data_IF_729392538226
#
_entry.id   IF_729392538226
#
_cell.length_a   1.000
_cell.length_b   1.000
_cell.length_c   1.000
_cell.angle_alpha   90.00
_cell.angle_beta   90.00
_cell.angle_gamma   90.00
#
_symmetry.space_group_name_H-M   'P 1'
#
loop_
_entity.id
_entity.type
_entity.pdbx_description
1 polymer ?
#
# COMPACT_ATOMS: atom_id res chain seq x y z
N UNK A 1 30.95 8.21 -28.63
CA UNK A 1 29.83 7.42 -27.67
C UNK A 1 29.94 8.29 -26.33
N UNK A 2 28.92 9.39 -26.61
CA UNK A 2 28.58 9.95 -25.02
C UNK A 2 27.79 8.44 -23.80
N UNK A 3 29.43 8.32 -23.09
CA UNK A 3 28.81 7.42 -21.81
C UNK A 3 27.36 7.73 -21.41
N UNK A 4 26.13 6.86 -21.31
CA UNK A 4 25.16 7.04 -20.91
C UNK A 4 25.47 7.51 -19.48
N UNK A 5 24.80 8.36 -18.57
CA UNK A 5 25.19 8.36 -17.24
C UNK A 5 24.20 8.07 -16.63
N UNK A 6 24.01 6.83 -15.70
CA UNK A 6 22.79 6.41 -15.16
C UNK A 6 22.67 6.91 -13.58
N UNK A 7 21.45 7.28 -13.79
CA UNK A 7 21.08 7.89 -11.95
C UNK A 7 21.70 7.04 -10.81
N UNK A 8 22.33 7.32 -9.97
CA UNK A 8 22.28 6.90 -8.58
C UNK A 8 21.20 6.48 -7.85
N UNK A 9 20.82 5.43 -7.15
CA UNK A 9 19.84 5.00 -6.13
C UNK A 9 19.24 6.70 -5.67
N UNK A 10 20.40 7.35 -5.19
CA UNK A 10 19.54 8.70 -4.11
C UNK A 10 19.20 10.00 -5.44
N UNK A 11 20.09 9.75 -6.60
CA UNK A 11 19.65 10.22 -7.35
C UNK A 11 17.69 10.17 -8.02
N UNK A 12 17.20 8.61 -8.08
CA UNK A 12 16.54 8.42 -8.85
C UNK A 12 15.15 8.38 -7.41
N UNK A 13 16.06 8.63 -6.03
CA UNK A 13 14.95 8.35 -4.61
C UNK A 13 14.42 10.47 -5.13
N UNK A 14 15.47 11.41 -5.38
CA UNK A 14 15.64 12.80 -5.28
C UNK A 14 14.17 13.09 -6.32
N UNK A 15 14.51 12.31 -7.62
CA UNK A 15 13.72 12.54 -8.73
C UNK A 15 12.26 12.25 -8.31
N UNK A 16 11.78 11.23 -7.76
CA UNK A 16 10.62 10.81 -7.78
C UNK A 16 9.97 11.76 -6.35
N UNK A 17 10.84 11.80 -5.11
CA UNK A 17 10.36 12.82 -4.42
C UNK A 17 10.01 14.22 -5.39
N UNK A 18 10.79 15.08 -6.34
CA UNK A 18 10.58 16.26 -6.97
C UNK A 18 8.97 16.05 -7.71
N UNK A 19 8.51 14.66 -8.29
CA UNK A 19 8.13 15.29 -9.15
C UNK A 19 6.13 14.10 -8.29
N UNK A 20 6.46 13.48 -6.74
CA UNK A 20 5.36 12.92 -6.17
C UNK A 20 4.52 13.99 -5.58
N UNK A 21 2.97 13.92 -6.48
CA UNK A 21 1.81 15.13 -5.97
C UNK A 21 2.27 16.72 -6.70
N UNK A 22 2.65 16.42 -8.02
CA UNK A 22 3.31 17.79 -9.03
C UNK A 22 2.17 17.18 -9.91
N UNK A 23 1.76 17.84 -10.71
CA UNK A 23 0.93 18.00 -12.04
C UNK A 23 1.89 17.89 -13.11
N UNK A 24 2.07 17.09 -14.08
CA UNK A 24 2.85 16.58 -15.12
C UNK A 24 2.04 16.98 -16.60
N UNK A 25 2.92 17.11 -17.89
CA UNK A 25 2.59 16.77 -19.18
C UNK A 25 3.49 15.48 -19.68
N UNK A 26 2.41 14.21 -19.82
CA UNK A 26 3.29 12.92 -20.35
C UNK A 26 2.95 13.09 -21.90
N UNK A 27 4.10 12.57 -22.64
CA UNK A 27 3.81 12.50 -23.83
C UNK A 27 3.75 10.59 -24.25
N UNK A 28 2.28 10.04 -24.82
CA UNK A 28 1.86 9.01 -25.27
C UNK A 28 3.03 8.33 -25.90
N UNK A 29 3.64 7.27 -25.66
CA UNK A 29 4.38 6.34 -26.82
C UNK A 29 3.67 4.97 -27.01
N UNK A 30 3.21 4.37 -25.90
CA UNK A 30 2.06 3.35 -25.56
C UNK A 30 0.94 3.63 -25.22
N UNK A 31 -0.04 4.26 -25.74
CA UNK A 31 -1.38 4.09 -25.60
C UNK A 31 -2.24 2.50 -25.00
N UNK A 32 -3.63 2.69 -24.28
CA UNK A 32 -4.10 1.35 -24.09
C UNK A 32 -4.49 0.46 -25.46
N UNK A 33 -4.23 -0.55 -24.85
CA UNK A 33 -3.99 -1.65 -26.52
C UNK A 33 -3.12 -1.86 -27.19
N UNK A 34 -2.07 -1.12 -27.00
CA UNK A 34 -0.47 -0.91 -27.67
C UNK A 34 0.00 -2.41 -27.62
N UNK A 35 0.44 -3.34 -28.52
CA UNK A 35 0.88 -4.53 -28.72
C UNK A 35 2.57 -4.47 -28.94
N UNK A 36 3.20 -4.73 -27.77
CA UNK A 36 4.78 -4.59 -27.41
C UNK A 36 5.51 -6.08 -27.70
N UNK A 37 6.33 -6.73 -29.14
CA UNK A 37 7.02 -7.55 -29.10
C UNK A 37 8.03 -7.13 -28.19
N UNK A 38 8.67 -8.03 -26.87
CA UNK A 38 9.68 -8.14 -26.43
C UNK A 38 10.65 -9.55 -26.23
N UNK A 39 11.99 -9.63 -26.76
CA UNK A 39 12.80 -11.02 -25.94
C UNK A 39 11.72 -11.99 -26.33
N UNK A 40 10.65 -12.83 -26.98
CA UNK A 40 9.94 -14.09 -27.06
C UNK A 40 8.60 -13.89 -26.21
N UNK A 41 7.89 -12.58 -25.75
CA UNK A 41 6.85 -12.37 -24.77
C UNK A 41 5.93 -11.38 -25.62
N UNK A 42 4.95 -11.07 -25.49
CA UNK A 42 4.06 -10.21 -26.17
C UNK A 42 3.63 -9.70 -24.88
N UNK A 43 3.39 -8.23 -24.89
CA UNK A 43 2.89 -7.16 -23.60
C UNK A 43 1.92 -6.68 -24.37
N UNK A 44 0.78 -6.72 -23.52
CA UNK A 44 -0.51 -5.94 -23.79
C UNK A 44 -0.63 -5.00 -23.12
N UNK A 45 -0.52 -3.54 -23.47
CA UNK A 45 -0.96 -2.18 -22.58
C UNK A 45 -2.04 -2.44 -22.13
N UNK A 46 -2.36 -2.14 -20.92
CA UNK A 46 -4.13 -2.02 -19.95
C UNK A 46 -4.27 -0.88 -19.89
N UNK A 47 -3.31 -0.01 -19.87
CA UNK A 47 -3.03 0.89 -19.11
C UNK A 47 -2.22 2.11 -20.15
N UNK A 48 -2.45 3.69 -20.70
CA UNK A 48 -1.59 4.27 -21.40
C UNK A 48 -0.22 4.71 -20.79
N UNK A 49 0.84 4.93 -21.52
CA UNK A 49 2.29 4.73 -20.78
C UNK A 49 3.53 5.90 -22.12
N UNK A 50 3.83 6.35 -21.36
CA UNK A 50 5.21 7.20 -21.89
C UNK A 50 5.85 7.87 -21.18
N UNK A 51 6.08 9.23 -21.80
CA UNK A 51 7.13 10.04 -21.13
C UNK A 51 7.20 11.15 -20.51
N UNK A 52 8.09 11.73 -19.45
CA UNK A 52 8.08 12.97 -19.08
C UNK A 52 9.10 13.59 -20.15
N UNK A 53 9.05 14.86 -21.08
CA UNK A 53 9.17 15.25 -22.21
C UNK A 53 10.66 15.76 -21.22
N UNK A 54 11.77 16.07 -21.66
CA UNK A 54 13.12 16.72 -21.32
C UNK A 54 13.66 16.05 -19.59
N UNK A 55 13.02 15.56 -18.89
CA UNK A 55 13.09 14.66 -17.65
C UNK A 55 14.19 13.72 -18.01
N UNK A 56 14.94 12.88 -17.90
CA UNK A 56 15.90 11.79 -18.04
C UNK A 56 16.03 11.12 -16.22
N UNK A 57 15.53 9.61 -16.59
CA UNK A 57 15.09 8.79 -15.69
C UNK A 57 16.44 8.47 -15.54
N UNK A 58 16.45 7.02 -14.70
CA UNK A 58 17.29 6.63 -14.00
C UNK A 58 18.20 5.41 -15.07
N UNK A 59 17.99 5.22 -16.28
CA UNK A 59 18.52 4.47 -17.24
C UNK A 59 19.21 5.49 -18.49
N UNK A 60 18.84 7.12 -18.10
CA UNK A 60 19.54 7.93 -18.85
C UNK A 60 18.77 8.05 -20.58
N UNK A 61 17.47 7.75 -20.25
CA UNK A 61 16.14 7.93 -21.36
C UNK A 61 15.26 8.82 -20.69
N UNK A 62 13.97 9.29 -21.40
CA UNK A 62 13.38 10.17 -20.73
C UNK A 62 12.74 9.27 -19.88
N UNK A 63 12.24 9.89 -18.71
CA UNK A 63 11.40 9.49 -17.31
C UNK A 63 10.07 8.73 -17.49
N UNK A 64 9.78 7.50 -17.96
CA UNK A 64 8.82 6.75 -17.83
C UNK A 64 7.78 7.06 -16.88
N UNK A 65 6.41 6.84 -17.50
CA UNK A 65 4.94 6.85 -16.85
C UNK A 65 4.35 6.54 -17.20
N UNK A 66 3.44 5.22 -16.27
CA UNK A 66 2.37 4.66 -16.14
C UNK A 66 0.80 6.23 -15.84
N UNK A 67 0.05 5.74 -16.63
CA UNK A 67 -1.04 6.52 -16.67
C UNK A 67 -2.56 5.99 -16.18
N UNK A 68 -2.81 6.27 -14.94
CA UNK A 68 -4.17 5.19 -14.46
C UNK A 68 -5.27 6.30 -14.43
N UNK A 69 -6.94 5.61 -14.77
CA UNK A 69 -7.59 5.95 -14.54
C UNK A 69 -8.64 6.54 -15.24
N UNK A 70 -7.71 6.16 -16.80
CA UNK A 70 -7.98 6.92 -18.37
C UNK A 70 -7.99 5.13 -19.20
N UNK A 71 -8.88 5.02 -19.76
CA UNK A 71 -9.59 3.56 -19.90
C UNK A 71 -9.59 3.66 -22.09
N UNK A 72 -9.31 5.18 -22.40
CA UNK A 72 -9.39 5.28 -23.53
C UNK A 72 -7.41 5.76 -24.38
N UNK A 73 -7.17 5.25 -25.51
CA UNK A 73 -6.20 5.51 -25.77
C UNK A 73 -5.94 7.24 -25.92
N UNK A 74 -4.73 7.71 -25.64
CA UNK A 74 -4.41 8.98 -25.64
C UNK A 74 -3.03 9.62 -26.48
N UNK A 75 -2.81 10.21 -27.00
CA UNK A 75 -1.11 11.03 -27.42
C UNK A 75 -0.76 11.66 -25.94
N UNK A 76 -1.27 12.42 -25.54
CA UNK A 76 -0.88 13.43 -24.45
C UNK A 76 -2.11 13.28 -23.45
N UNK A 77 -1.41 13.70 -21.78
CA UNK A 77 -2.10 13.04 -20.67
C UNK A 77 -1.43 14.39 -19.65
N UNK A 78 -2.28 15.21 -18.97
CA UNK A 78 -2.06 16.48 -18.21
C UNK A 78 -2.94 15.64 -16.71
N UNK A 79 -2.25 15.41 -15.42
CA UNK A 79 -2.49 14.75 -14.71
C UNK A 79 -1.36 14.88 -13.22
N UNK A 80 -1.73 14.62 -12.27
CA UNK A 80 -0.87 14.35 -10.69
C UNK A 80 -0.34 12.93 -10.68
N UNK A 81 0.95 13.35 -10.38
CA UNK A 81 1.94 12.18 -10.22
C UNK A 81 1.35 11.87 -8.52
N UNK A 82 0.60 10.57 -8.69
CA UNK A 82 0.37 9.57 -7.16
C UNK A 82 1.22 8.76 -6.72
N UNK A 83 1.87 8.44 -7.79
CA UNK A 83 3.48 7.55 -7.00
C UNK A 83 4.53 7.62 -7.72
N UNK A 84 4.94 6.34 -8.12
CA UNK A 84 5.95 5.28 -8.47
C UNK A 84 6.38 3.78 -8.38
N UNK A 85 6.62 3.45 -9.09
CA UNK A 85 7.39 1.92 -9.30
C UNK A 85 8.52 1.92 -8.87
N UNK A 86 8.95 1.50 -7.75
CA UNK A 86 10.66 0.93 -8.01
C UNK A 86 10.79 -0.14 -7.75
N UNK A 87 11.94 -0.16 -9.24
CA UNK A 87 12.33 -1.52 -9.23
C UNK A 87 13.41 -1.66 -8.68
N UNK A 88 14.38 -3.04 -8.38
CA UNK A 88 15.26 -3.47 -7.38
C UNK A 88 16.19 -4.01 -7.71
N UNK A 89 15.93 -4.99 -9.08
CA UNK A 89 17.02 -5.19 -10.19
C UNK A 89 16.86 -4.63 -11.44
N UNK A 90 16.24 -3.47 -11.48
CA UNK A 90 16.80 -2.47 -12.75
C UNK A 90 17.32 -1.07 -12.27
N UNK A 91 17.72 -0.17 -12.83
CA UNK A 91 17.91 1.39 -13.06
C UNK A 91 16.88 1.83 -13.54
N UNK A 92 15.67 1.52 -13.63
CA UNK A 92 14.35 2.19 -14.58
C UNK A 92 13.05 2.27 -13.63
N UNK A 93 13.30 2.93 -12.73
CA UNK A 93 11.97 3.34 -12.27
C UNK A 93 10.89 3.94 -12.58
N UNK A 94 9.43 3.73 -12.97
CA UNK A 94 8.78 4.28 -13.42
C UNK A 94 7.52 5.24 -12.59
N UNK A 95 7.42 6.61 -13.03
CA UNK A 95 6.23 7.20 -12.21
C UNK A 95 5.01 6.92 -12.81
N UNK A 96 3.96 6.86 -11.30
CA UNK A 96 2.72 6.77 -12.39
C UNK A 96 1.82 8.04 -11.85
N UNK A 97 0.91 8.32 -12.75
CA UNK A 97 0.18 9.65 -12.64
C UNK A 97 -1.44 9.05 -13.23
N UNK A 98 -2.15 10.11 -12.56
CA UNK A 98 -3.76 9.94 -12.38
C UNK A 98 -4.21 11.32 -12.89
N UNK A 99 -5.68 11.71 -13.17
CA UNK A 99 -6.01 12.79 -13.69
C UNK A 99 -6.67 13.09 -12.14
N UNK A 100 -6.37 14.37 -12.33
CA UNK A 100 -6.35 15.26 -11.09
C UNK A 100 -7.71 14.97 -9.96
N UNK A 101 -7.71 14.61 -8.98
CA UNK A 101 -8.19 14.17 -7.50
C UNK A 101 -8.36 13.00 -7.19
N UNK A 102 -7.77 11.87 -8.45
CA UNK A 102 -7.92 10.26 -8.08
C UNK A 102 -7.09 9.88 -7.68
N UNK A 103 -6.89 9.34 -6.66
CA UNK A 103 -6.19 8.57 -5.72
C UNK A 103 -6.41 6.43 -6.49
N UNK A 104 -5.11 6.04 -6.39
CA UNK A 104 -4.90 4.96 -6.40
C UNK A 104 -3.80 4.31 -4.71
N UNK A 105 -4.14 3.21 -3.70
CA UNK A 105 -3.36 2.82 -3.44
C UNK A 105 -2.37 1.84 -4.11
N UNK A 106 -1.01 1.52 -3.35
CA UNK A 106 -0.26 0.53 -3.48
C UNK A 106 -0.87 -0.28 -4.14
N UNK A 107 -1.27 -1.23 -3.58
CA UNK A 107 -2.00 -2.61 -4.10
C UNK A 107 -2.84 -2.35 -6.14
N UNK A 108 -3.77 -1.31 -5.84
CA UNK A 108 -4.07 -0.95 -7.15
C UNK A 108 -3.27 -0.60 -8.15
N UNK A 109 -2.57 0.23 -7.52
CA UNK A 109 -1.35 0.88 -9.05
C UNK A 109 -0.62 -0.72 -9.17
N UNK A 110 0.00 -1.71 -8.39
CA UNK A 110 0.37 -2.71 -8.68
C UNK A 110 -0.25 -3.59 -9.40
N UNK A 111 -1.63 -3.87 -9.43
CA UNK A 111 -2.52 -4.63 -10.15
C UNK A 111 -2.56 -3.88 -11.76
N UNK A 112 -2.90 -2.64 -11.50
CA UNK A 112 -2.64 -2.02 -12.83
C UNK A 112 -1.63 -2.15 -14.03
N UNK A 113 -0.41 -2.02 -13.42
CA UNK A 113 0.73 -2.27 -13.72
C UNK A 113 1.30 -3.51 -13.96
N UNK A 114 0.78 -4.88 -13.55
CA UNK A 114 1.24 -6.10 -13.20
C UNK A 114 1.81 -6.51 -14.45
N UNK A 115 0.68 -6.20 -15.96
CA UNK A 115 1.33 -7.18 -16.58
C UNK A 115 2.52 -6.88 -17.33
N UNK A 116 3.52 -5.76 -16.72
CA UNK A 116 4.88 -5.33 -17.37
C UNK A 116 5.65 -5.75 -15.88
N UNK A 117 4.89 -5.42 -14.65
CA UNK A 117 6.20 -5.53 -13.31
C UNK A 117 5.94 -6.48 -12.84
N UNK A 118 5.47 -7.61 -13.39
CA UNK A 118 5.36 -9.20 -12.49
C UNK A 118 6.76 -9.89 -13.41
N UNK A 119 7.33 -8.99 -14.06
CA UNK A 119 9.05 -9.44 -14.62
C UNK A 119 10.22 -8.93 -13.78
N UNK A 120 9.81 -8.13 -12.83
CA UNK A 120 10.75 -7.45 -12.25
C UNK A 120 10.09 -7.59 -10.80
N UNK A 121 11.65 -7.39 -10.18
CA UNK A 121 11.35 -7.01 -8.22
C UNK A 121 10.92 -5.29 -8.17
N UNK A 122 9.97 -5.35 -7.96
CA UNK A 122 9.67 -3.88 -8.21
C UNK A 122 8.32 -3.98 -6.77
N UNK A 123 8.47 -2.71 -6.09
CA UNK A 123 7.31 -2.13 -4.98
C UNK A 123 6.81 -0.99 -5.31
N UNK A 124 6.14 -0.26 -4.73
CA UNK A 124 5.49 0.91 -5.12
C UNK A 124 5.52 1.60 -4.39
N UNK A 125 5.99 2.69 -3.85
CA UNK A 125 5.42 4.29 -3.64
C UNK A 125 4.42 4.86 -3.84
N UNK A 126 2.90 5.47 -3.20
CA UNK A 126 1.87 6.10 -3.56
C UNK A 126 1.79 7.08 -1.92
N UNK A 127 1.31 8.00 -3.03
CA UNK A 127 0.63 9.25 -2.15
C UNK A 127 -0.54 8.50 -1.16
N UNK A 128 -1.49 7.56 -1.71
CA UNK A 128 -2.27 6.81 -0.84
C UNK A 128 -1.85 5.18 -0.17
N UNK A 129 -1.81 4.86 0.52
CA UNK A 129 -1.53 3.64 1.25
C UNK A 129 -2.62 2.82 2.06
N UNK A 130 -2.98 1.90 1.96
CA UNK A 130 -3.74 1.20 2.38
C UNK A 130 -3.07 -0.48 3.19
N UNK A 131 -3.67 -0.18 4.63
CA UNK A 131 -3.55 -1.35 5.08
C UNK A 131 -4.57 -2.32 5.45
N UNK A 132 -4.36 -3.48 6.01
CA UNK A 132 -5.76 -3.63 6.48
C UNK A 132 -5.28 -5.07 8.10
N UNK A 133 -6.22 -4.77 8.75
CA UNK A 133 -5.93 -5.55 10.13
C UNK A 133 -7.52 -5.73 10.87
N UNK A 134 -6.62 -7.22 11.48
CA UNK A 134 -8.35 -7.62 12.38
C UNK A 134 -8.18 -6.84 14.13
N UNK A 135 -9.32 -6.25 14.47
CA UNK A 135 -9.04 -6.14 15.77
C UNK A 135 -9.14 -7.70 16.55
N UNK A 136 -8.38 -8.19 16.90
CA UNK A 136 -8.39 -9.82 17.79
C UNK A 136 -9.04 -9.80 18.68
N UNK A 137 -10.35 -10.75 19.30
CA UNK A 137 -10.63 -10.52 20.15
C UNK A 137 -11.13 -11.83 20.80
N UNK A 138 -10.71 -12.18 22.40
CA UNK A 138 -11.17 -13.26 22.95
C UNK A 138 -11.84 -13.44 24.04
N UNK A 139 -13.18 -13.86 24.39
CA UNK A 139 -13.74 -13.96 25.87
C UNK A 139 -13.31 -14.64 26.74
N UNK A 140 -13.26 -14.15 27.66
CA UNK A 140 -12.58 -14.40 29.33
C UNK A 140 -13.93 -14.26 30.34
N UNK A 141 -13.17 -15.01 31.65
CA UNK A 141 -14.31 -14.89 32.76
C UNK A 141 -14.46 -13.52 33.27
N UNK A 142 -13.67 -12.28 33.12
CA UNK A 142 -13.43 -10.67 33.47
C UNK A 142 -14.36 -10.22 32.22
N UNK A 143 -14.66 -11.04 30.95
CA UNK A 143 -15.13 -10.03 29.76
C UNK A 143 -14.42 -10.22 28.91
N UNK A 144 -14.36 -9.34 27.77
CA UNK A 144 -13.53 -9.28 26.48
C UNK A 144 -12.36 -8.47 26.58
N UNK A 145 -11.32 -9.31 25.77
CA UNK A 145 -9.78 -8.88 26.02
C UNK A 145 -9.21 -9.24 24.27
N UNK A 146 -8.82 -7.49 23.85
CA UNK A 146 -8.25 -7.33 22.64
C UNK A 146 -6.41 -7.08 22.62
N UNK A 147 -6.43 -8.08 21.53
CA UNK A 147 -4.76 -8.06 21.50
C UNK A 147 -4.21 -7.05 20.75
N UNK A 148 -3.17 -6.23 21.81
CA UNK A 148 -2.14 -5.58 21.35
C UNK A 148 -1.16 -6.18 20.67
N UNK A 149 -0.32 -5.04 19.69
CA UNK A 149 1.55 -5.79 19.76
C UNK A 149 1.74 -4.26 19.51
N UNK A 150 3.12 -4.58 20.29
CA UNK A 150 4.20 -3.78 19.52
C UNK A 150 4.94 -3.60 18.79
N UNK A 151 5.10 -2.62 18.12
CA UNK A 151 5.78 -1.96 17.19
C UNK A 151 7.43 -1.61 17.26
N UNK A 152 8.16 -2.11 16.43
CA UNK A 152 9.34 -1.65 16.67
C UNK A 152 9.77 0.04 16.83
N UNK A 153 8.77 0.69 16.39
CA UNK A 153 8.85 1.98 16.82
C UNK A 153 8.40 2.78 18.14
N UNK A 154 8.08 1.48 19.06
CA UNK A 154 7.63 1.74 20.39
C UNK A 154 6.32 2.24 20.64
N UNK A 155 5.64 2.17 19.47
CA UNK A 155 3.76 2.29 19.50
C UNK A 155 2.93 0.95 19.21
N UNK A 156 1.90 1.03 20.13
CA UNK A 156 1.09 0.39 20.56
C UNK A 156 0.29 0.18 19.60
N UNK A 157 0.10 -1.42 18.77
CA UNK A 157 -1.19 -1.05 17.83
C UNK A 157 -2.20 -1.98 17.77
N UNK A 158 -3.18 -2.07 16.75
CA UNK A 158 -3.85 -3.47 16.20
C UNK A 158 -2.58 -4.36 15.29
N UNK A 159 -2.45 -5.28 14.74
CA UNK A 159 -2.09 -6.12 14.10
C UNK A 159 -2.68 -5.75 12.59
N UNK A 160 -1.58 -6.10 11.71
CA UNK A 160 -2.33 -4.94 10.34
C UNK A 160 -1.11 -4.89 9.71
N UNK A 161 -0.96 -4.80 8.35
CA UNK A 161 0.51 -4.46 6.79
C UNK A 161 -0.57 -4.03 5.94
N UNK A 162 0.31 -4.40 4.82
CA UNK A 162 0.07 -3.77 3.95
C UNK A 162 -0.83 -4.28 2.54
N UNK A 163 -2.16 -3.91 1.93
CA UNK A 163 -2.23 -4.87 1.24
C UNK A 163 -1.71 -4.88 -0.18
N UNK A 164 -2.06 -6.09 -0.50
CA UNK A 164 -0.81 -6.24 -1.65
C UNK A 164 -1.84 -6.78 -2.80
N UNK A 165 -0.88 -6.44 -4.20
CA UNK A 165 -1.95 -6.65 -5.33
C UNK A 165 -2.67 -7.86 -5.15
N UNK A 166 -3.92 -7.66 -5.80
CA UNK A 166 -4.88 -9.30 -6.02
C UNK A 166 -5.69 -9.23 -4.73
N UNK A 167 -5.09 -8.70 -4.01
CA UNK A 167 -5.86 -9.52 -2.16
C UNK A 167 -7.37 -7.90 -2.25
N UNK A 168 -8.31 -9.03 -1.54
CA UNK A 168 -9.47 -8.41 -0.71
C UNK A 168 -9.19 -7.71 0.24
N UNK A 169 -9.62 -6.38 1.20
CA UNK A 169 -9.27 -6.09 2.44
C UNK A 169 -9.08 -7.24 3.68
N UNK A 170 -10.07 -8.16 3.50
CA UNK A 170 -10.53 -9.05 4.54
C UNK A 170 -8.98 -10.17 4.10
N UNK A 171 -9.02 -10.91 3.29
CA UNK A 171 -7.75 -11.46 2.61
C UNK A 171 -6.39 -10.82 3.40
N UNK A 172 -6.13 -9.84 3.32
CA UNK A 172 -5.02 -9.02 3.57
C UNK A 172 -4.70 -8.94 5.01
N UNK A 173 -5.98 -8.14 5.66
CA UNK A 173 -6.45 -8.00 7.35
C UNK A 173 -6.11 -10.00 8.32
N UNK A 174 -6.44 -11.44 7.48
CA UNK A 174 -6.58 -12.32 7.85
C UNK A 174 -5.02 -12.92 7.94
N UNK A 175 -4.48 -12.83 6.44
CA UNK A 175 -2.78 -12.71 6.32
C UNK A 175 -1.64 -11.98 7.29
N UNK A 176 -2.15 -10.91 7.44
CA UNK A 176 -1.69 -9.92 8.48
C UNK A 176 -1.50 -10.50 9.75
N UNK A 177 -2.78 -11.09 10.26
CA UNK A 177 -3.16 -11.50 11.61
C UNK A 177 -2.34 -12.80 11.80
N UNK A 178 -2.42 -13.45 10.55
CA UNK A 178 -1.53 -15.07 10.93
C UNK A 178 0.24 -14.38 10.59
N UNK A 179 0.53 -13.72 9.89
CA UNK A 179 1.79 -13.48 9.70
C UNK A 179 2.19 -12.42 11.18
N UNK A 180 1.98 -11.86 11.13
CA UNK A 180 2.49 -11.02 12.80
C UNK A 180 1.94 -11.35 13.59
N UNK A 181 1.24 -12.59 14.38
CA UNK A 181 1.10 -13.21 15.63
C UNK A 181 0.16 -14.32 15.60
N UNK A 182 0.35 -15.16 14.48
CA UNK A 182 0.18 -16.63 14.14
C UNK A 182 -1.25 -16.72 14.61
N UNK A 183 -2.01 -16.16 14.69
CA UNK A 183 -3.23 -16.62 15.11
C UNK A 183 -4.12 -16.71 13.98
N UNK A 184 -5.97 -17.22 13.77
CA UNK A 184 -6.25 -16.92 12.82
C UNK A 184 -7.54 -16.59 13.80
N UNK A 185 -8.49 -16.07 12.47
CA UNK A 185 -9.70 -15.27 12.96
C UNK A 185 -11.39 -15.54 12.21
N UNK A 186 -12.35 -15.42 13.06
CA UNK A 186 -13.97 -15.53 12.48
C UNK A 186 -14.11 -14.07 12.64
N UNK A 187 -13.84 -13.58 11.48
CA UNK A 187 -14.12 -12.42 10.75
C UNK A 187 -15.79 -12.02 11.62
N UNK A 188 -16.04 -10.99 11.73
CA UNK A 188 -17.64 -10.31 12.81
C UNK A 188 -17.93 -9.76 10.92
N UNK A 189 -19.39 -10.50 10.28
CA UNK A 189 -19.88 -10.31 9.08
C UNK A 189 -20.26 -9.22 8.92
N UNK A 190 -20.73 -7.75 10.09
CA UNK A 190 -20.82 -6.82 9.46
C UNK A 190 -20.18 -5.13 10.00
N UNK A 191 -18.64 -5.89 10.62
CA UNK A 191 -18.15 -5.27 11.29
C UNK A 191 -16.65 -4.79 10.25
N UNK A 192 -16.71 -3.43 9.75
CA UNK A 192 -15.55 -2.93 8.65
C UNK A 192 -15.74 -1.06 9.38
N UNK A 193 -14.35 -1.06 9.85
CA UNK A 193 -14.04 0.48 9.97
C UNK A 193 -12.65 0.99 9.19
N UNK A 194 -12.51 2.55 9.48
CA UNK A 194 -11.28 2.91 8.34
C UNK A 194 -10.97 3.94 9.31
N UNK A 195 -9.89 3.78 9.63
CA UNK A 195 -8.67 4.97 10.16
C UNK A 195 -7.70 5.58 9.26
N UNK A 196 -7.72 6.67 8.41
CA UNK A 196 -6.92 7.87 8.01
C UNK A 196 -6.42 8.72 8.93
N UNK A 197 -5.00 9.01 7.78
CA UNK A 197 -4.50 9.99 9.15
C UNK A 197 -2.97 10.27 7.60
N UNK A 198 -2.58 11.18 7.98
CA UNK A 198 -1.21 11.89 6.96
C UNK A 198 -0.23 11.05 7.20
N UNK A 199 0.46 10.68 6.09
CA UNK A 199 2.19 10.29 6.13
C UNK A 199 3.47 11.07 6.49
N UNK A 200 4.38 11.06 7.27
CA UNK A 200 5.38 11.92 7.31
C UNK A 200 5.83 12.50 6.29
N UNK A 201 5.82 11.98 5.25
CA UNK A 201 6.53 12.12 3.73
C UNK A 201 5.98 12.60 3.06
N UNK A 202 4.47 12.95 3.31
CA UNK A 202 3.34 13.28 2.32
C UNK A 202 2.51 11.97 2.03
N UNK A 203 1.08 12.45 1.80
CA UNK A 203 0.07 11.17 1.23
C UNK A 203 -0.97 11.08 2.21
N UNK A 204 -1.17 10.62 2.39
CA UNK A 204 -1.89 9.32 3.51
C UNK A 204 -2.05 8.23 3.62
N UNK A 205 -2.35 7.78 4.82
CA UNK A 205 -2.78 5.62 4.98
C UNK A 205 -3.89 5.60 5.40
N UNK A 206 -5.02 4.70 5.27
CA UNK A 206 -5.68 4.52 4.91
C UNK A 206 -5.48 2.78 6.34
N UNK A 207 -6.62 2.61 7.15
CA UNK A 207 -6.22 1.43 7.59
C UNK A 207 -7.61 1.20 7.80
N UNK A 208 -8.25 -0.62 6.99
CA UNK A 208 -9.05 -0.94 7.26
C UNK A 208 -8.88 -1.57 8.01
N UNK A 209 -9.74 -1.74 9.27
CA UNK A 209 -9.79 -2.96 10.39
C UNK A 209 -11.31 -3.92 10.53
N UNK A 210 -11.10 -4.90 10.30
CA UNK A 210 -12.50 -5.94 10.60
C UNK A 210 -12.22 -6.64 12.10
N UNK A 211 -13.01 -6.78 12.88
CA UNK A 211 -13.41 -7.36 14.19
C UNK A 211 -12.96 -9.02 14.14
N UNK A 212 -12.42 -9.73 14.86
CA UNK A 212 -12.55 -11.22 14.75
C UNK A 212 -12.20 -12.04 16.02
N UNK A 213 -13.25 -12.67 16.00
CA UNK A 213 -12.51 -13.66 17.18
C UNK A 213 -11.53 -14.16 16.95
N UNK A 214 -10.79 -14.80 17.66
CA UNK A 214 -9.67 -15.35 17.80
C UNK A 214 -9.52 -16.47 18.09
N UNK A 215 -8.32 -17.12 17.69
CA UNK A 215 -8.13 -18.96 17.88
C UNK A 215 -7.05 -18.77 18.36
N UNK A 216 -6.28 -20.17 18.64
CA UNK A 216 -4.64 -20.39 18.55
C UNK A 216 -3.88 -19.97 20.08
N UNK A 217 -2.72 -20.14 19.63
CA UNK A 217 -1.46 -19.05 20.53
C UNK A 217 -0.94 -18.19 19.68
N UNK A 218 -0.29 -17.47 20.57
CA UNK A 218 0.01 -16.05 20.15
C UNK A 218 1.49 -16.49 19.58
N UNK A 219 2.14 -15.90 18.46
CA UNK A 219 3.66 -16.56 17.91
C UNK A 219 4.34 -14.77 17.17
N UNK A 220 4.86 -14.21 17.84
CA UNK A 220 5.36 -13.27 17.02
C UNK A 220 5.85 -13.72 16.11
N UNK A 221 6.52 -12.61 14.81
CA UNK A 221 6.84 -12.86 13.67
C UNK A 221 8.08 -11.87 14.10
N UNK A 222 9.28 -12.76 14.03
CA UNK A 222 10.96 -12.27 14.53
C UNK A 222 11.16 -11.21 13.72
N UNK A 223 11.65 -9.92 14.79
CA UNK A 223 11.80 -8.74 14.02
C UNK A 223 10.89 -7.88 13.33
N UNK A 224 9.75 -7.95 13.44
CA UNK A 224 8.45 -7.17 13.18
C UNK A 224 7.76 -6.73 14.25
N UNK A 225 7.67 -7.27 15.47
CA UNK A 225 6.81 -6.97 16.63
C UNK A 225 7.56 -7.41 18.19
N UNK A 226 7.86 -6.17 18.33
CA UNK A 226 8.40 -6.95 19.96
C UNK A 226 7.88 -7.42 20.93
N UNK A 227 6.55 -7.03 21.46
CA UNK A 227 5.71 -7.37 22.44
C UNK A 227 4.48 -7.68 22.04
N UNK A 228 3.57 -8.58 22.78
CA UNK A 228 1.96 -8.39 22.23
C UNK A 228 1.65 -8.31 23.95
N UNK A 229 0.04 -7.62 23.82
CA UNK A 229 -0.53 -7.77 25.43
C UNK A 229 -1.94 -8.41 24.90
N UNK A 230 -2.81 -8.81 25.84
CA UNK A 230 -4.27 -8.90 25.74
C UNK A 230 -4.39 -8.39 26.68
N UNK A 231 -5.58 -7.33 26.55
CA UNK A 231 -5.85 -6.53 27.75
C UNK A 231 -7.87 -5.53 27.32
N UNK A 232 -8.39 -5.83 28.14
CA UNK A 232 -9.26 -4.67 28.15
C UNK A 232 -9.19 -3.55 27.74
N UNK A 233 -10.43 -2.78 27.17
CA UNK A 233 -10.76 -1.55 27.04
C UNK A 233 -9.70 -0.13 27.48
N UNK A 234 -10.28 -0.33 29.14
CA UNK A 234 -9.74 0.00 30.24
C UNK A 234 -8.14 0.24 30.36
N UNK A 235 -7.43 -0.78 30.03
CA UNK A 235 -6.56 -1.11 29.78
C UNK A 235 -5.85 -0.21 28.63
N UNK A 236 -6.44 -0.90 27.30
CA UNK A 236 -5.73 -0.30 26.02
C UNK A 236 -5.85 1.30 26.20
N UNK A 237 -6.73 1.81 26.77
CA UNK A 237 -6.63 3.46 26.80
C UNK A 237 -5.47 4.21 27.10
N UNK A 238 -4.44 3.59 27.42
CA UNK A 238 -3.09 4.24 27.96
C UNK A 238 -2.01 3.67 26.75
N UNK A 239 -2.30 2.87 26.02
CA UNK A 239 -1.68 2.48 25.07
C UNK A 239 -2.13 3.19 23.66
N UNK A 240 -3.23 2.80 23.31
CA UNK A 240 -3.64 3.31 21.90
C UNK A 240 -3.80 4.45 21.48
N UNK A 241 -3.55 4.68 20.84
CA UNK A 241 -4.06 6.20 19.76
C UNK A 241 -5.37 6.37 19.73
N UNK A 242 -5.58 7.77 20.46
CA UNK A 242 -7.32 7.96 20.49
C UNK A 242 -7.98 7.42 18.99
N UNK A 243 -7.78 7.34 17.52
CA UNK A 243 -8.40 6.52 17.24
C UNK A 243 -8.96 5.48 16.95
N UNK A 244 -7.63 4.39 17.14
CA UNK A 244 -7.84 3.43 18.01
C UNK A 244 -8.71 3.01 18.89
N UNK A 245 -8.87 3.86 20.05
CA UNK A 245 -9.63 3.87 21.01
C UNK A 245 -11.06 3.92 20.84
N UNK A 246 -11.18 5.15 20.01
CA UNK A 246 -12.96 5.01 19.48
C UNK A 246 -13.22 3.66 18.79
N UNK A 247 -12.76 3.64 18.14
CA UNK A 247 -13.06 1.99 17.45
C UNK A 247 -13.10 0.85 18.38
N UNK A 248 -12.22 0.61 19.28
CA UNK A 248 -12.42 -0.18 20.58
C UNK A 248 -13.49 0.12 21.07
N UNK A 249 -13.95 1.41 21.67
CA UNK A 249 -15.19 1.35 22.82
C UNK A 249 -16.18 1.13 21.81
N UNK A 250 -16.38 1.60 20.63
CA UNK A 250 -17.67 1.31 19.75
C UNK A 250 -17.86 -0.31 19.40
N UNK A 251 -16.36 -1.15 19.22
CA UNK A 251 -16.46 -3.00 19.43
C UNK A 251 -16.66 -3.16 20.78
N UNK A 252 -16.85 -3.03 21.97
CA UNK A 252 -16.58 -3.12 23.30
C UNK A 252 -18.67 -2.86 22.88
N UNK A 253 -19.34 -2.54 22.69
CA UNK A 253 -20.34 -2.15 22.51
C UNK A 253 -21.48 -3.31 21.93
N UNK A 254 -20.86 -3.40 20.72
CA UNK A 254 -21.18 -4.58 19.87
C UNK A 254 -20.86 -5.99 20.48
N UNK A 255 -20.27 -6.10 21.01
CA UNK A 255 -20.14 -7.27 21.88
C UNK A 255 -20.16 -7.89 23.08
N UNK A 256 -21.25 -6.49 23.49
CA UNK A 256 -22.07 -6.49 25.37
C UNK A 256 -23.81 -6.50 24.38
N UNK A 257 -24.10 -5.98 23.54
CA UNK A 257 -25.17 -6.13 22.72
C UNK A 257 -25.66 -7.23 22.51
#
# INVERSE_FOLDING_TARGET
MEETEYLSAEQRNQLIRQYLGKTVEVVIDRPVGYIHPVKGITLHYTVNYGYLPGVIGGDGEEQDVYILGVTEPLERFTGTVIGAIRRKDDSEDKLVAAPEGMQFHQAQIMEAVHFVEKYFDSTVDSLLRRSCGVIPYRMTESGHEFLLVLQNNNCWSIPKGHMEAFESEQETALRELKEEVGLTAALHPQFRDLVEYPMARGGRKQVVLFLGEVSGEVKLEPGELREYRWASVQEAKNLLHSEYMRILERVQGILEG
#
